data_IF_019476437387
#
_entry.id   IF_019476437387
#
_cell.length_a   1.000
_cell.length_b   1.000
_cell.length_c   1.000
_cell.angle_alpha   90.00
_cell.angle_beta   90.00
_cell.angle_gamma   90.00
#
_symmetry.space_group_name_H-M   'P 1'
#
loop_
_entity.id
_entity.type
_entity.pdbx_description
1 polymer ?
#
# COMPACT_ATOMS: atom_id res chain seq x y z
N UNK A 1 11.53 18.68 19.24
CA UNK A 1 10.66 16.99 19.80
C UNK A 1 10.38 16.54 18.20
N UNK A 2 9.97 15.17 17.97
CA UNK A 2 9.22 14.71 16.67
C UNK A 2 7.78 14.44 17.16
N UNK A 3 7.51 14.74 15.80
CA UNK A 3 5.70 13.99 15.65
C UNK A 3 5.51 12.85 16.58
N UNK A 4 6.22 12.16 16.50
CA UNK A 4 5.46 10.98 17.22
C UNK A 4 5.97 11.00 18.52
N UNK A 5 6.50 11.99 18.89
CA UNK A 5 7.46 12.18 20.11
C UNK A 5 7.55 10.76 20.37
N UNK A 6 7.39 9.91 21.88
CA UNK A 6 7.53 9.15 22.93
C UNK A 6 7.39 7.80 22.02
N UNK A 7 6.59 7.71 21.17
CA UNK A 7 5.72 6.40 20.42
C UNK A 7 6.44 6.51 19.36
N UNK A 8 7.16 4.73 19.47
CA UNK A 8 7.60 4.18 18.64
C UNK A 8 6.75 3.96 17.47
N UNK A 9 6.57 4.01 16.30
CA UNK A 9 5.91 4.04 14.96
C UNK A 9 6.78 3.26 14.16
N UNK A 10 5.94 2.13 13.16
CA UNK A 10 6.39 1.34 11.52
C UNK A 10 5.40 2.00 11.39
N UNK A 11 5.29 2.97 10.02
CA UNK A 11 4.54 3.10 9.36
C UNK A 11 3.78 2.29 7.97
N UNK A 12 2.67 1.85 7.77
CA UNK A 12 2.45 1.07 6.74
C UNK A 12 2.22 1.96 5.50
N UNK A 13 1.76 2.96 5.35
CA UNK A 13 1.75 3.84 4.35
C UNK A 13 2.55 5.00 4.19
N UNK A 14 3.37 5.05 3.24
CA UNK A 14 3.67 6.49 2.77
C UNK A 14 4.17 6.32 1.56
N UNK A 15 4.34 7.15 0.54
CA UNK A 15 4.39 7.39 -0.86
C UNK A 15 5.86 8.27 -1.15
N UNK A 16 6.11 7.96 -2.40
CA UNK A 16 7.58 8.62 -3.29
C UNK A 16 6.22 9.47 -4.02
N UNK A 17 6.60 10.54 -4.18
CA UNK A 17 5.56 11.61 -5.23
C UNK A 17 6.70 11.66 -6.70
N UNK A 18 6.65 10.60 -7.36
CA UNK A 18 7.57 10.71 -8.95
C UNK A 18 7.47 11.87 -9.67
N UNK A 19 8.40 12.07 -10.37
CA UNK A 19 8.64 13.06 -10.91
C UNK A 19 8.86 11.96 -12.73
N UNK A 20 8.85 13.26 -13.41
CA UNK A 20 8.60 12.67 -14.96
C UNK A 20 9.55 11.62 -15.65
N UNK A 21 10.46 12.12 -14.71
CA UNK A 21 11.79 11.02 -15.13
C UNK A 21 12.01 9.74 -14.28
N UNK A 22 11.40 9.77 -13.56
CA UNK A 22 11.74 8.69 -12.06
C UNK A 22 11.92 7.21 -12.65
N UNK A 23 11.15 6.70 -13.95
CA UNK A 23 12.01 5.67 -14.83
C UNK A 23 12.85 5.60 -15.60
N UNK A 24 13.35 6.80 -16.00
CA UNK A 24 14.51 6.74 -16.79
C UNK A 24 15.82 5.86 -17.17
N UNK A 25 16.27 6.14 -15.83
CA UNK A 25 17.74 5.07 -15.74
C UNK A 25 17.67 3.83 -15.31
N UNK A 26 16.12 3.53 -15.00
CA UNK A 26 15.76 1.52 -14.61
C UNK A 26 15.49 1.45 -15.87
N UNK A 27 14.71 1.92 -16.79
CA UNK A 27 13.75 1.16 -17.79
C UNK A 27 15.02 0.65 -18.75
N UNK A 28 14.93 -0.46 -19.44
CA UNK A 28 15.79 -1.27 -20.30
C UNK A 28 15.62 -0.09 -21.62
N UNK A 29 16.93 -0.10 -22.61
CA UNK A 29 16.85 1.07 -23.26
C UNK A 29 15.80 0.54 -24.44
N UNK A 30 15.78 -0.63 -24.57
CA UNK A 30 14.77 -1.16 -25.95
C UNK A 30 13.42 -1.15 -25.07
N UNK A 31 13.14 -0.92 -24.21
CA UNK A 31 11.78 -0.38 -23.61
C UNK A 31 11.18 0.73 -23.54
N UNK A 32 12.45 1.84 -23.55
CA UNK A 32 12.13 2.77 -22.81
C UNK A 32 11.14 3.90 -24.42
N UNK A 33 11.04 3.76 -25.20
CA UNK A 33 10.00 3.74 -26.27
C UNK A 33 8.31 3.79 -25.96
N UNK A 34 8.53 2.63 -24.97
CA UNK A 34 7.04 2.13 -24.84
C UNK A 34 6.34 2.48 -23.69
N UNK A 35 6.90 3.34 -22.81
CA UNK A 35 6.77 3.83 -21.49
C UNK A 35 5.58 5.02 -22.12
N UNK A 36 4.49 5.74 -21.60
CA UNK A 36 3.77 6.89 -21.94
C UNK A 36 3.70 7.64 -21.00
N UNK A 37 4.94 8.31 -21.07
CA UNK A 37 5.23 9.52 -20.37
C UNK A 37 4.32 10.78 -20.07
N UNK A 38 3.22 10.99 -21.33
CA UNK A 38 2.13 11.91 -21.29
C UNK A 38 1.34 11.97 -20.28
N UNK A 39 1.50 10.24 -19.51
CA UNK A 39 0.55 10.47 -18.47
C UNK A 39 0.94 11.38 -17.37
N UNK A 40 2.65 12.11 -17.24
CA UNK A 40 2.69 13.11 -16.16
C UNK A 40 2.26 14.27 -16.60
N UNK A 41 1.87 14.33 -17.82
CA UNK A 41 1.98 16.18 -18.87
C UNK A 41 1.16 17.31 -17.76
N UNK A 42 -0.36 16.37 -17.53
CA UNK A 42 -1.07 16.74 -17.06
C UNK A 42 -0.39 17.92 -15.41
N UNK A 43 0.48 17.03 -15.00
CA UNK A 43 0.84 17.60 -13.12
C UNK A 43 2.22 18.40 -13.52
N UNK A 44 3.04 18.92 -15.05
CA UNK A 44 4.17 19.82 -15.62
C UNK A 44 4.21 20.75 -14.46
N UNK A 45 3.35 21.38 -14.64
CA UNK A 45 3.15 22.94 -13.88
C UNK A 45 3.16 23.28 -12.58
N UNK A 46 2.87 21.97 -11.93
CA UNK A 46 3.42 21.66 -10.25
C UNK A 46 4.48 20.70 -10.21
N UNK A 47 5.12 19.99 -11.03
CA UNK A 47 6.13 19.43 -11.04
C UNK A 47 7.36 20.81 -11.10
N UNK A 48 7.10 21.32 -11.73
CA UNK A 48 7.97 22.59 -12.22
C UNK A 48 8.44 23.11 -10.48
N UNK A 49 7.44 23.81 -10.11
CA UNK A 49 7.11 24.32 -8.99
C UNK A 49 7.43 23.58 -7.91
N UNK A 50 7.40 22.20 -7.61
CA UNK A 50 7.82 21.37 -6.71
C UNK A 50 9.39 21.33 -6.28
N UNK A 51 10.02 21.16 -7.98
CA UNK A 51 11.23 21.22 -7.78
C UNK A 51 12.37 22.54 -7.92
N UNK A 52 11.26 23.70 -8.67
CA UNK A 52 12.10 25.10 -7.90
C UNK A 52 11.94 25.24 -6.56
N UNK A 53 10.71 24.35 -5.61
CA UNK A 53 11.05 24.49 -4.09
C UNK A 53 11.82 23.89 -3.58
N UNK A 54 12.30 22.54 -4.15
CA UNK A 54 13.09 21.40 -3.75
C UNK A 54 14.72 22.20 -3.64
N UNK A 55 14.85 22.81 -4.92
CA UNK A 55 15.86 23.43 -5.12
C UNK A 55 16.44 24.89 -3.95
N UNK A 56 15.09 25.48 -4.20
CA UNK A 56 15.40 27.12 -2.89
C UNK A 56 15.67 26.31 -1.34
N UNK A 57 14.78 25.07 -1.09
CA UNK A 57 15.17 24.47 -0.05
C UNK A 57 16.91 24.18 0.49
N UNK A 58 17.46 23.40 -0.54
CA UNK A 58 18.65 23.44 -0.68
C UNK A 58 19.62 24.23 -0.42
N UNK A 59 19.28 25.55 -1.72
CA UNK A 59 20.32 26.41 -0.97
C UNK A 59 19.88 27.73 -0.25
N UNK A 60 19.00 27.90 0.64
CA UNK A 60 18.90 28.80 1.88
C UNK A 60 18.16 27.97 2.84
N UNK A 61 18.88 27.90 3.94
CA UNK A 61 18.10 27.22 5.40
C UNK A 61 16.90 28.20 6.15
N UNK A 62 16.74 29.04 5.40
CA UNK A 62 15.73 29.54 6.13
C UNK A 62 14.23 28.94 5.28
N UNK A 63 14.53 28.97 4.15
CA UNK A 63 13.78 27.85 3.12
C UNK A 63 13.16 26.54 3.66
N UNK A 64 14.14 26.25 4.29
CA UNK A 64 14.75 24.73 4.35
C UNK A 64 14.08 24.79 6.34
N UNK A 65 14.27 25.34 6.92
CA UNK A 65 13.64 25.04 8.08
C UNK A 65 12.00 25.63 8.31
N UNK A 66 11.77 26.39 7.34
CA UNK A 66 10.15 26.87 7.21
C UNK A 66 9.41 25.77 6.38
N UNK A 67 9.69 25.01 5.25
CA UNK A 67 9.30 23.70 5.46
C UNK A 67 9.36 22.37 6.27
N UNK A 68 10.49 22.50 7.01
CA UNK A 68 10.64 21.29 8.29
C UNK A 68 9.17 21.93 9.20
N UNK A 69 8.93 23.49 9.20
CA UNK A 69 7.97 24.00 10.59
C UNK A 69 6.34 23.31 10.00
N UNK A 70 7.12 22.99 8.52
CA UNK A 70 5.28 22.80 7.97
C UNK A 70 5.16 21.07 7.25
N UNK A 71 5.49 20.47 8.22
CA UNK A 71 6.01 19.14 7.54
C UNK A 71 4.96 18.29 7.04
N UNK A 72 3.68 18.66 7.71
CA UNK A 72 2.57 18.17 7.53
C UNK A 72 1.53 18.94 7.26
N UNK A 73 1.66 19.96 7.05
CA UNK A 73 0.84 21.04 6.25
C UNK A 73 1.16 20.74 4.31
N UNK A 74 2.22 20.82 3.86
CA UNK A 74 2.52 20.78 2.71
C UNK A 74 2.29 19.12 2.45
N UNK A 75 1.81 19.22 0.98
CA UNK A 75 0.95 17.83 0.74
C UNK A 75 1.67 17.80 -0.57
N UNK A 76 1.33 16.53 -1.22
CA UNK A 76 1.82 16.05 -2.91
C UNK A 76 3.01 16.01 -3.07
N UNK A 77 3.36 16.63 -4.20
CA UNK A 77 5.07 17.11 -4.53
C UNK A 77 5.50 18.00 -3.73
N UNK A 78 4.84 19.31 -3.41
CA UNK A 78 5.38 20.09 -2.57
C UNK A 78 5.76 19.74 -1.11
N UNK A 79 5.39 18.75 -0.70
CA UNK A 79 6.00 18.38 0.68
C UNK A 79 7.25 17.64 0.97
N UNK A 80 7.77 17.67 2.20
CA UNK A 80 9.70 17.86 2.37
C UNK A 80 9.57 16.38 1.94
N UNK A 81 10.63 16.14 0.96
CA UNK A 81 11.06 14.33 0.89
C UNK A 81 9.93 13.71 0.10
N UNK A 82 9.14 14.39 -0.63
CA UNK A 82 8.08 13.79 -1.68
C UNK A 82 8.75 13.19 -2.82
N UNK A 83 9.79 13.74 -3.39
CA UNK A 83 10.59 12.84 -4.39
C UNK A 83 11.98 13.21 -4.64
N UNK A 84 12.77 13.60 -3.16
CA UNK A 84 13.87 13.86 -2.84
C UNK A 84 14.10 13.22 -1.58
N UNK A 85 15.23 11.86 -1.87
CA UNK A 85 15.56 11.07 -1.08
C UNK A 85 15.88 11.49 -0.02
N UNK A 86 17.28 12.77 0.36
CA UNK A 86 17.86 13.71 0.95
C UNK A 86 16.86 13.95 2.22
N UNK A 87 15.58 14.82 1.66
CA UNK A 87 14.72 15.19 2.18
C UNK A 87 13.72 14.48 2.54
N UNK A 88 13.62 13.10 2.27
CA UNK A 88 12.92 11.83 2.66
C UNK A 88 13.66 11.56 4.15
N UNK A 89 14.84 11.19 4.41
CA UNK A 89 15.61 10.76 5.60
C UNK A 89 15.26 12.01 6.08
N UNK A 90 15.43 13.40 6.36
CA UNK A 90 14.92 14.24 6.79
C UNK A 90 13.44 14.60 7.39
N UNK A 91 12.66 14.42 6.42
CA UNK A 91 11.36 14.39 7.26
C UNK A 91 10.94 13.36 7.92
N UNK A 92 11.70 12.17 7.73
CA UNK A 92 11.16 10.80 8.47
C UNK A 92 12.06 11.15 9.79
N UNK A 93 13.12 11.88 9.57
CA UNK A 93 13.87 12.38 11.11
C UNK A 93 13.06 13.01 12.17
N UNK A 94 12.08 14.24 11.29
CA UNK A 94 11.17 14.78 12.13
C UNK A 94 10.04 14.47 12.31
N UNK A 95 9.12 12.87 11.63
CA UNK A 95 8.38 12.03 11.59
C UNK A 95 8.53 11.68 13.22
N UNK A 96 9.95 10.97 13.41
CA UNK A 96 10.55 10.46 14.74
C UNK A 96 9.68 8.54 14.33
N UNK A 97 9.69 8.64 12.76
CA UNK A 97 8.94 7.43 13.03
C UNK A 97 10.38 6.26 13.11
N UNK A 98 10.53 5.36 13.19
CA UNK A 98 11.02 3.45 13.30
C UNK A 98 11.15 3.35 11.71
N UNK A 99 10.68 3.46 10.56
CA UNK A 99 10.22 3.14 9.40
C UNK A 99 9.25 3.23 8.76
N UNK A 100 9.08 3.12 7.39
CA UNK A 100 8.32 3.65 6.28
C UNK A 100 7.88 2.64 5.49
N UNK A 101 7.04 2.24 5.18
CA UNK A 101 6.55 1.07 4.05
C UNK A 101 6.43 2.48 3.06
N UNK A 102 7.34 2.42 2.06
CA UNK A 102 7.33 3.44 0.44
C UNK A 102 6.67 2.67 -0.36
N UNK A 103 5.43 3.45 -1.23
CA UNK A 103 4.86 3.12 -1.94
C UNK A 103 5.02 4.19 -3.15
N UNK A 104 4.81 3.51 -4.86
CA UNK A 104 4.76 4.69 -6.05
C UNK A 104 3.52 5.45 -6.03
N UNK A 105 3.38 6.14 -6.35
CA UNK A 105 1.97 6.71 -6.63
C UNK A 105 1.67 6.89 -7.76
N UNK A 106 2.52 7.27 -9.01
CA UNK A 106 1.79 7.52 -10.46
C UNK A 106 2.65 6.58 -11.19
N UNK A 107 4.07 6.26 -10.96
CA UNK A 107 4.79 5.43 -12.28
C UNK A 107 3.62 4.40 -13.11
N UNK A 108 3.29 3.53 -12.26
CA UNK A 108 2.30 3.06 -12.83
C UNK A 108 1.24 3.28 -13.79
N UNK A 109 0.90 4.64 -13.96
CA UNK A 109 0.30 5.39 -15.10
C UNK A 109 1.34 4.94 -16.12
N UNK A 110 2.23 5.13 -16.07
CA UNK A 110 3.38 5.35 -17.49
C UNK A 110 3.23 4.28 -18.01
N UNK A 111 2.83 3.05 -17.63
CA UNK A 111 3.17 1.42 -18.26
C UNK A 111 1.99 0.56 -17.96
N UNK A 112 1.04 0.96 -16.93
CA UNK A 112 -0.14 -0.14 -16.54
C UNK A 112 -0.81 -0.13 -17.86
N UNK A 113 -1.39 -1.08 -18.30
CA UNK A 113 -2.66 -1.25 -19.64
C UNK A 113 -2.77 -2.96 -19.94
N UNK A 114 -3.16 -3.11 -21.78
CA UNK A 114 -2.60 -4.47 -22.02
C UNK A 114 -1.57 -5.13 -22.36
N UNK A 115 -0.79 -3.57 -22.95
CA UNK A 115 0.45 -4.29 -23.65
C UNK A 115 1.38 -4.81 -22.51
N UNK A 116 1.40 -6.60 -22.17
CA UNK A 116 2.18 -7.00 -20.94
C UNK A 116 3.38 -6.89 -21.34
N UNK A 117 4.26 -6.55 -22.24
CA UNK A 117 5.79 -6.69 -22.44
C UNK A 117 6.00 -4.94 -22.11
N UNK A 118 5.59 -3.82 -22.29
CA UNK A 118 5.45 -2.51 -21.36
C UNK A 118 4.80 -2.58 -19.79
N UNK A 119 3.62 -3.32 -19.34
CA UNK A 119 3.12 -3.53 -18.03
C UNK A 119 4.82 -4.40 -17.40
N UNK A 120 5.08 -5.31 -17.48
CA UNK A 120 6.64 -6.19 -16.62
C UNK A 120 7.72 -4.92 -17.03
N UNK A 121 8.16 -4.53 -18.09
CA UNK A 121 9.35 -3.71 -18.30
C UNK A 121 9.17 -2.61 -17.28
N UNK A 122 7.51 -2.04 -17.20
CA UNK A 122 7.94 -0.81 -16.50
C UNK A 122 7.59 -1.01 -15.26
N UNK A 123 7.06 -2.39 -14.60
CA UNK A 123 6.83 -2.84 -13.12
C UNK A 123 8.41 -2.80 -12.80
N UNK A 124 9.55 -3.80 -13.45
CA UNK A 124 10.72 -3.71 -13.14
C UNK A 124 11.67 -2.42 -13.00
N UNK A 125 11.03 -1.31 -14.03
CA UNK A 125 12.09 -0.17 -13.99
C UNK A 125 11.47 0.30 -12.53
N UNK A 126 9.99 0.34 -12.18
CA UNK A 126 9.71 1.15 -10.81
C UNK A 126 10.11 0.11 -9.56
N UNK A 127 10.12 -0.91 -9.64
CA UNK A 127 10.89 -1.75 -8.71
C UNK A 127 12.13 -1.41 -8.48
N UNK A 128 13.00 -0.87 -9.06
CA UNK A 128 14.32 -0.46 -9.32
C UNK A 128 14.61 0.54 -8.89
N UNK A 129 14.02 1.48 -9.81
CA UNK A 129 13.76 2.41 -8.91
C UNK A 129 13.06 3.30 -7.16
N UNK A 130 12.26 2.27 -6.90
CA UNK A 130 11.56 2.22 -5.28
C UNK A 130 13.08 1.95 -4.33
N UNK A 131 13.61 1.24 -4.75
CA UNK A 131 15.08 0.66 -4.01
C UNK A 131 16.17 1.77 -4.26
N UNK A 132 16.75 1.91 -5.46
CA UNK A 132 17.30 3.73 -5.19
C UNK A 132 16.62 4.56 -4.53
N UNK A 133 15.82 5.21 -4.56
CA UNK A 133 14.69 6.10 -3.52
C UNK A 133 15.14 6.11 -2.04
N UNK A 134 14.70 4.76 -1.96
CA UNK A 134 15.10 4.08 -0.50
C UNK A 134 16.39 3.53 0.16
N UNK A 135 17.49 3.73 -0.53
CA UNK A 135 18.70 3.49 -0.31
C UNK A 135 19.37 4.04 0.44
N UNK A 136 19.22 5.63 0.56
CA UNK A 136 19.80 6.46 1.64
C UNK A 136 19.10 6.21 2.98
N UNK A 137 18.42 5.46 3.47
CA UNK A 137 18.02 5.06 4.80
C UNK A 137 17.47 4.31 4.92
N UNK A 138 17.77 2.89 5.95
CA UNK A 138 17.20 1.94 6.21
C UNK A 138 16.11 1.58 6.87
N UNK A 139 15.73 3.07 6.98
CA UNK A 139 14.18 2.85 8.02
C UNK A 139 12.82 3.08 6.85
N UNK A 140 13.58 3.04 5.46
CA UNK A 140 12.71 3.42 4.18
C UNK A 140 12.56 1.77 3.44
N UNK A 141 11.49 1.46 3.56
CA UNK A 141 11.22 0.03 3.10
C UNK A 141 10.61 0.28 1.38
N UNK A 142 11.24 0.01 0.63
CA UNK A 142 10.34 -0.11 -1.06
C UNK A 142 9.83 -1.18 -0.70
N UNK A 143 8.56 -1.05 -1.81
CA UNK A 143 7.29 -1.86 -2.17
C UNK A 143 7.19 -2.20 -3.16
N UNK A 144 7.62 -3.11 -3.88
CA UNK A 144 7.52 -3.99 -5.11
C UNK A 144 6.21 -3.85 -5.98
N UNK A 145 6.03 -3.42 -7.34
CA UNK A 145 4.38 -3.81 -7.88
C UNK A 145 5.12 -5.01 -8.66
N UNK A 146 3.86 -6.36 -8.77
CA UNK A 146 4.53 -7.33 -9.15
C UNK A 146 3.17 -8.14 -9.90
N UNK A 147 2.51 -7.53 -11.21
CA UNK A 147 1.51 -7.74 -11.63
C UNK A 147 1.14 -9.72 -11.76
N UNK A 148 0.38 -9.98 -12.28
CA UNK A 148 -0.34 -11.34 -12.13
C UNK A 148 -0.52 -12.55 -13.41
N UNK A 149 -0.67 -11.71 -14.24
CA UNK A 149 -0.95 -11.51 -15.83
C UNK A 149 -0.38 -12.77 -16.08
N UNK A 150 1.30 -12.79 -15.90
CA UNK A 150 1.89 -14.02 -16.32
C UNK A 150 2.83 -14.87 -15.17
N UNK A 151 2.14 -15.48 -15.31
CA UNK A 151 2.98 -16.81 -13.79
C UNK A 151 4.64 -16.37 -14.04
N UNK A 152 4.90 -17.15 -14.77
CA UNK A 152 6.49 -17.14 -15.02
C UNK A 152 7.04 -15.82 -14.98
N UNK A 153 6.53 -14.62 -15.59
CA UNK A 153 7.31 -13.60 -15.43
C UNK A 153 7.15 -13.02 -14.06
N UNK A 154 5.83 -13.17 -13.58
CA UNK A 154 5.38 -12.84 -11.73
C UNK A 154 6.47 -13.30 -11.11
N UNK A 155 6.99 -14.78 -10.85
CA UNK A 155 7.96 -14.87 -10.02
C UNK A 155 8.83 -14.50 -10.21
N UNK A 156 9.66 -14.55 -11.55
CA UNK A 156 11.38 -13.70 -12.32
C UNK A 156 11.02 -12.01 -11.76
N UNK A 157 9.79 -11.61 -11.46
CA UNK A 157 9.86 -10.14 -11.12
C UNK A 157 9.98 -10.21 -9.34
N UNK A 158 9.34 -10.68 -8.93
CA UNK A 158 9.08 -10.90 -7.70
C UNK A 158 10.80 -11.11 -6.93
N UNK A 159 11.30 -12.66 -7.63
CA UNK A 159 12.84 -12.89 -7.40
C UNK A 159 13.46 -11.20 -7.44
N UNK A 160 13.60 -10.90 -8.99
CA UNK A 160 14.38 -9.79 -8.69
C UNK A 160 14.37 -8.56 -7.80
N UNK A 161 12.87 -8.33 -7.30
CA UNK A 161 12.64 -7.42 -6.44
C UNK A 161 13.21 -7.54 -4.84
N UNK A 162 12.88 -8.90 -4.64
CA UNK A 162 13.30 -9.04 -3.10
C UNK A 162 14.74 -9.39 -3.02
N UNK A 163 15.78 -9.81 -4.47
CA UNK A 163 16.93 -9.80 -4.32
C UNK A 163 17.55 -8.29 -4.38
N UNK A 164 16.68 -7.85 -4.82
CA UNK A 164 17.35 -6.04 -4.87
C UNK A 164 16.99 -5.21 -3.29
N UNK A 165 15.99 -5.85 -2.30
CA UNK A 165 15.90 -5.24 -1.01
C UNK A 165 14.46 -4.99 -1.11
N UNK A 166 13.87 -5.11 -1.85
CA UNK A 166 12.36 -4.53 -1.64
C UNK A 166 11.36 -5.59 -0.79
N UNK A 167 11.05 -4.49 0.27
CA UNK A 167 10.41 -5.14 1.63
C UNK A 167 9.28 -5.87 1.67
N UNK A 168 8.29 -5.63 0.90
CA UNK A 168 7.32 -6.01 0.57
C UNK A 168 6.56 -5.96 -1.03
N UNK A 169 5.68 -7.04 -1.45
CA UNK A 169 5.58 -6.92 -3.03
C UNK A 169 3.51 -6.29 -2.94
N UNK A 170 3.47 -5.56 -3.72
CA UNK A 170 2.16 -4.97 -4.02
C UNK A 170 1.65 -5.93 -5.12
N UNK A 171 0.34 -6.51 -5.17
CA UNK A 171 -0.26 -6.52 -6.26
C UNK A 171 -1.21 -6.95 -6.76
N UNK A 172 -2.16 -6.86 -7.85
CA UNK A 172 -3.90 -6.14 -7.85
C UNK A 172 -4.66 -7.28 -7.57
N UNK A 173 -5.54 -6.49 -6.61
CA UNK A 173 -6.78 -7.29 -5.62
C UNK A 173 -7.49 -7.73 -7.26
N UNK A 174 -6.96 -7.92 -8.32
CA UNK A 174 -8.04 -8.55 -9.55
C UNK A 174 -7.74 -9.70 -9.95
N UNK A 175 -8.61 -10.34 -10.71
CA UNK A 175 -8.44 -11.23 -11.58
C UNK A 175 -6.76 -11.39 -11.90
N UNK A 176 -5.96 -12.72 -11.98
CA UNK A 176 -4.49 -12.78 -12.80
C UNK A 176 -4.94 -12.66 -14.24
N UNK A 177 -5.41 -11.96 -14.89
CA UNK A 177 -6.00 -12.44 -16.75
C UNK A 177 -7.33 -13.05 -16.73
N UNK A 178 -7.32 -13.98 -16.90
CA UNK A 178 -8.23 -14.97 -16.83
C UNK A 178 -8.01 -15.97 -15.80
N UNK A 179 -7.64 -16.00 -15.03
CA UNK A 179 -7.20 -17.01 -13.84
C UNK A 179 -7.49 -16.37 -12.52
N UNK A 180 -8.04 -16.84 -11.62
CA UNK A 180 -7.86 -16.68 -10.38
C UNK A 180 -6.29 -16.71 -9.94
N UNK A 181 -6.50 -15.37 -8.42
CA UNK A 181 -5.43 -15.38 -7.78
C UNK A 181 -4.46 -16.91 -7.56
N UNK A 182 -5.94 -17.78 -7.26
CA UNK A 182 -5.18 -19.04 -6.42
C UNK A 182 -5.33 -20.33 -7.31
N UNK A 183 -5.01 -19.91 -8.96
CA UNK A 183 -4.66 -20.67 -9.93
C UNK A 183 -3.31 -21.14 -9.32
N UNK A 184 -2.94 -22.71 -10.10
CA UNK A 184 -1.91 -23.51 -9.46
C UNK A 184 -0.70 -23.05 -9.95
N UNK A 185 -0.87 -22.25 -11.84
CA UNK A 185 -0.35 -21.54 -12.31
C UNK A 185 1.23 -20.69 -11.19
N UNK A 186 0.19 -19.82 -10.12
CA UNK A 186 0.77 -18.94 -9.34
C UNK A 186 1.29 -19.20 -8.15
N UNK A 187 0.93 -20.69 -7.72
CA UNK A 187 1.87 -21.84 -6.86
C UNK A 187 3.41 -21.14 -6.72
N UNK A 188 3.70 -20.79 -8.22
CA UNK A 188 5.78 -20.35 -8.24
C UNK A 188 5.81 -18.78 -7.13
N UNK A 189 4.43 -18.08 -7.82
CA UNK A 189 4.54 -16.59 -7.14
C UNK A 189 4.48 -16.81 -6.34
N UNK A 190 3.48 -17.66 -5.13
CA UNK A 190 2.84 -17.56 -3.63
C UNK A 190 4.58 -18.19 -3.18
N UNK A 191 5.05 -19.11 -3.41
CA UNK A 191 6.05 -19.99 -2.71
C UNK A 191 7.16 -18.93 -2.45
N UNK A 192 7.65 -18.04 -3.63
CA UNK A 192 8.62 -16.95 -3.71
C UNK A 192 8.49 -16.45 -2.61
N UNK A 193 7.21 -15.78 -2.20
CA UNK A 193 7.44 -14.72 -1.40
C UNK A 193 7.00 -15.65 -0.28
N UNK A 194 6.57 -16.56 0.40
CA UNK A 194 6.45 -17.61 1.55
C UNK A 194 7.92 -17.93 1.46
N UNK A 195 8.69 -18.35 0.71
CA UNK A 195 9.87 -18.60 1.39
C UNK A 195 11.11 -17.69 1.55
N UNK A 196 11.03 -16.72 0.79
CA UNK A 196 11.73 -15.29 1.09
C UNK A 196 11.27 -14.71 2.49
N UNK A 197 10.08 -15.03 2.88
CA UNK A 197 9.49 -14.32 3.86
C UNK A 197 9.25 -12.69 3.81
N UNK A 198 8.75 -12.64 2.59
CA UNK A 198 7.94 -11.49 1.86
C UNK A 198 6.88 -11.27 2.33
N UNK A 199 6.08 -10.29 2.36
CA UNK A 199 4.74 -10.05 2.59
C UNK A 199 4.47 -9.68 1.17
N UNK A 200 2.79 -10.13 0.71
CA UNK A 200 2.34 -9.37 -0.35
C UNK A 200 1.33 -8.34 0.17
N UNK A 201 1.22 -7.25 -0.52
CA UNK A 201 0.21 -5.80 -0.20
C UNK A 201 -0.33 -6.13 -1.40
N UNK A 202 -1.89 -5.30 -0.89
CA UNK A 202 -2.99 -4.55 -1.54
C UNK A 202 -3.24 -3.54 -0.91
N UNK A 203 -3.06 -2.25 -2.19
CA UNK A 203 -3.11 -1.04 -2.22
C UNK A 203 -4.59 -0.52 -2.43
N UNK A 204 -5.06 0.75 -2.63
CA UNK A 204 -6.03 1.24 -3.48
C UNK A 204 -5.58 1.66 -4.62
N UNK A 205 -6.09 1.67 -5.80
CA UNK A 205 -5.46 1.56 -7.18
C UNK A 205 -5.22 0.09 -7.81
N UNK A 206 -4.86 -0.27 -7.21
CA UNK A 206 -4.58 -1.72 -7.01
C UNK A 206 -5.68 -3.08 -8.04
N UNK A 207 -6.87 -2.41 -7.50
CA UNK A 207 -8.29 -3.24 -7.90
C UNK A 207 -8.89 -2.49 -8.95
N UNK A 208 -8.19 -2.14 -9.56
CA UNK A 208 -8.65 -1.50 -11.39
C UNK A 208 -9.43 -0.32 -10.88
N UNK A 209 -10.63 -0.54 -12.22
CA UNK A 209 -11.30 0.53 -11.98
C UNK A 209 -12.66 0.11 -10.42
N UNK A 210 -12.70 1.03 -9.70
CA UNK A 210 -13.49 0.88 -8.46
C UNK A 210 -15.52 0.68 -9.21
N UNK A 211 -15.18 1.82 -9.55
CA UNK A 211 -16.96 2.09 -10.02
C UNK A 211 -17.03 1.69 -11.60
N UNK A 212 -18.45 1.25 -12.23
CA UNK A 212 -18.52 1.51 -13.34
C UNK A 212 -18.61 3.30 -13.85
N UNK A 213 -18.36 3.87 -14.67
CA UNK A 213 -18.65 5.60 -15.03
C UNK A 213 -20.29 5.66 -15.14
N UNK A 214 -20.83 4.98 -14.91
CA UNK A 214 -22.48 5.04 -15.09
C UNK A 214 -22.97 5.77 -13.78
N UNK A 215 -22.26 5.24 -12.22
CA UNK A 215 -22.58 5.41 -11.19
C UNK A 215 -22.51 6.95 -10.77
N UNK A 216 -21.46 7.82 -11.69
CA UNK A 216 -20.75 9.00 -11.60
C UNK A 216 -21.97 9.79 -12.32
N UNK A 217 -22.61 9.22 -13.46
CA UNK A 217 -23.17 10.00 -14.64
C UNK A 217 -24.78 10.71 -13.75
N UNK A 218 -24.76 11.62 -13.21
CA UNK A 218 -25.66 11.73 -12.18
C UNK A 218 -26.12 13.62 -12.56
N UNK A 219 -26.00 14.12 -13.77
CA UNK A 219 -26.00 15.01 -14.43
C UNK A 219 -25.03 16.23 -13.81
N UNK A 220 -24.70 16.32 -12.36
CA UNK A 220 -23.70 16.83 -11.59
C UNK A 220 -22.39 17.14 -12.07
N UNK A 221 -21.75 18.61 -12.14
CA UNK A 221 -20.15 18.53 -12.99
C UNK A 221 -19.21 17.91 -11.84
N UNK A 222 -18.13 16.94 -12.19
CA UNK A 222 -17.12 17.20 -11.92
C UNK A 222 -16.26 17.90 -11.09
N UNK A 223 -15.96 17.90 -9.83
CA UNK A 223 -15.03 18.51 -9.05
C UNK A 223 -14.27 17.81 -8.46
N UNK A 224 -13.01 18.70 -9.31
CA UNK A 224 -11.55 18.24 -8.55
C UNK A 224 -10.87 18.77 -7.26
N UNK A 225 -10.89 17.42 -6.09
CA UNK A 225 -11.50 18.21 -4.47
C UNK A 225 -9.73 18.11 -4.25
N UNK A 226 -9.30 17.56 -4.52
CA UNK A 226 -7.82 17.85 -3.97
C UNK A 226 -6.29 18.20 -4.94
N UNK A 227 -6.51 18.56 -5.98
CA UNK A 227 -5.97 19.76 -6.71
C UNK A 227 -4.57 18.59 -7.58
N UNK A 228 -4.58 17.24 -6.93
CA UNK A 228 -3.44 16.19 -7.53
C UNK A 228 -4.10 15.32 -8.99
N UNK A 229 -5.04 15.26 -9.03
CA UNK A 229 -5.62 14.06 -9.85
C UNK A 229 -6.19 12.65 -9.36
N UNK A 230 -5.64 12.89 -8.25
CA UNK A 230 -6.22 11.85 -7.23
C UNK A 230 -7.80 11.96 -6.93
N UNK A 231 -8.94 11.58 -7.49
CA UNK A 231 -10.21 12.31 -7.38
C UNK A 231 -10.88 11.08 -6.99
N UNK A 232 -10.66 10.35 -6.03
CA UNK A 232 -11.49 9.68 -4.85
C UNK A 232 -12.62 10.25 -4.14
N UNK A 233 -13.95 9.86 -4.70
CA UNK A 233 -14.96 10.72 -4.48
C UNK A 233 -15.92 9.95 -3.31
N UNK A 234 -16.76 10.45 -2.89
CA UNK A 234 -17.43 9.86 -2.14
C UNK A 234 -18.60 8.02 -2.33
N UNK A 235 -18.92 8.15 -3.40
CA UNK A 235 -19.15 6.76 -4.05
C UNK A 235 -17.61 6.02 -4.77
N UNK A 236 -16.63 6.13 -5.11
CA UNK A 236 -15.31 5.39 -4.69
C UNK A 236 -15.21 5.04 -4.17
N UNK A 237 -15.57 5.55 -2.63
CA UNK A 237 -14.72 5.20 -1.44
C UNK A 237 -15.94 4.19 -0.84
N UNK A 238 -17.05 4.39 -1.20
CA UNK A 238 -18.17 3.28 -0.67
C UNK A 238 -17.62 1.66 -1.58
N UNK A 239 -16.79 1.95 -2.68
CA UNK A 239 -16.49 0.88 -3.52
C UNK A 239 -15.02 0.28 -3.50
N UNK A 240 -14.43 1.20 -2.45
CA UNK A 240 -12.64 0.73 -2.20
C UNK A 240 -12.67 -0.76 -1.69
N UNK A 241 -13.25 -1.18 -0.62
CA UNK A 241 -13.35 -2.23 -0.01
C UNK A 241 -13.71 -3.46 -0.54
N UNK A 242 -14.60 -3.33 -1.96
CA UNK A 242 -14.88 -4.84 -2.42
C UNK A 242 -13.97 -5.48 -3.41
N UNK A 243 -12.89 -4.91 -3.69
CA UNK A 243 -11.68 -5.93 -4.25
C UNK A 243 -11.34 -6.41 -3.82
N UNK A 244 -9.92 -5.96 -2.63
CA UNK A 244 -9.69 -6.49 -1.45
C UNK A 244 -10.63 -7.62 -0.36
N UNK A 245 -11.77 -6.85 -0.34
CA UNK A 245 -12.50 -8.01 0.58
C UNK A 245 -12.49 -9.51 -0.50
N UNK A 246 -13.31 -9.08 -1.88
CA UNK A 246 -13.24 -10.46 -2.59
C UNK A 246 -12.03 -11.60 -3.09
N UNK A 247 -11.10 -10.57 -2.95
CA UNK A 247 -9.62 -11.21 -3.61
C UNK A 247 -9.37 -12.15 -2.42
N UNK A 248 -8.67 -11.19 -1.12
CA UNK A 248 -7.90 -12.14 0.42
C UNK A 248 -9.49 -13.47 0.66
N UNK A 249 -10.97 -12.84 -0.20
CA UNK A 249 -11.69 -13.77 0.58
C UNK A 249 -11.37 -15.48 -0.33
N UNK A 250 -11.02 -14.89 -1.67
CA UNK A 250 -10.70 -16.13 -2.26
C UNK A 250 -9.63 -17.09 -1.95
N UNK A 251 -8.43 -16.16 -1.73
CA UNK A 251 -7.23 -16.62 -1.37
C UNK A 251 -7.53 -17.69 0.01
N UNK A 252 -8.33 -17.22 0.80
CA UNK A 252 -8.76 -17.88 2.29
C UNK A 252 -9.40 -19.13 1.88
N UNK A 253 -11.09 -18.84 0.56
CA UNK A 253 -11.74 -19.89 0.58
C UNK A 253 -11.12 -21.03 -0.04
N UNK A 254 -10.14 -20.63 -1.09
CA UNK A 254 -9.17 -22.06 -1.95
C UNK A 254 -8.21 -22.22 -1.05
N UNK A 255 -7.77 -21.99 -0.06
CA UNK A 255 -7.01 -22.63 1.08
C UNK A 255 -5.20 -22.50 0.65
N UNK A 256 -5.40 -20.86 0.02
CA UNK A 256 -3.57 -20.55 -0.28
C UNK A 256 -3.21 -20.86 0.75
N UNK A 257 -3.70 -20.24 2.56
CA UNK A 257 -2.68 -20.23 3.25
C UNK A 257 -2.39 -21.41 4.20
N UNK A 258 -3.35 -22.38 3.65
CA UNK A 258 -2.55 -23.94 3.89
C UNK A 258 -1.77 -24.38 3.10
N UNK A 259 -1.80 -24.16 1.98
CA UNK A 259 -0.62 -24.12 0.83
C UNK A 259 1.09 -23.73 1.40
N UNK A 260 0.33 -22.32 1.78
CA UNK A 260 1.94 -21.31 1.95
C UNK A 260 1.84 -20.67 3.26
N UNK A 261 1.66 -21.76 4.68
CA UNK A 261 1.79 -21.21 5.87
C UNK A 261 1.86 -20.19 6.73
N UNK A 262 3.67 -19.46 5.42
CA UNK A 262 4.16 -18.68 6.19
C UNK A 262 3.87 -17.54 5.52
N UNK A 263 3.17 -17.24 4.72
CA UNK A 263 2.41 -16.24 3.35
C UNK A 263 1.55 -15.60 4.65
N UNK A 264 2.05 -14.26 4.34
CA UNK A 264 1.57 -12.65 4.63
C UNK A 264 1.07 -11.93 4.12
N UNK A 265 -0.02 -11.09 4.31
CA UNK A 265 -0.71 -9.90 3.67
C UNK A 265 -0.93 -8.69 4.33
N UNK A 266 -0.68 -7.65 3.63
CA UNK A 266 -1.18 -6.31 4.42
C UNK A 266 -2.57 -5.73 3.11
N UNK A 267 -3.85 -5.44 3.77
CA UNK A 267 -4.47 -4.87 2.85
C UNK A 267 -4.07 -2.89 3.17
N UNK A 268 -3.69 -1.99 2.78
CA UNK A 268 -3.09 -0.70 2.67
C UNK A 268 -4.01 0.09 1.65
N UNK A 269 -4.73 1.17 2.70
CA UNK A 269 -5.22 2.44 2.21
C UNK A 269 -6.44 2.04 1.67
N UNK A 270 -7.02 1.29 2.08
CA UNK A 270 -8.83 0.58 1.63
C UNK A 270 -9.66 0.72 2.97
N UNK A 271 -9.29 1.25 3.74
CA UNK A 271 -10.29 1.13 5.13
C UNK A 271 -9.87 0.02 5.78
N UNK A 272 -10.37 0.08 7.09
CA UNK A 272 -10.87 -1.21 7.97
C UNK A 272 -11.66 -1.50 8.93
N UNK A 273 -13.05 -0.73 8.29
CA UNK A 273 -13.87 -0.81 9.46
C UNK A 273 -15.04 -1.83 8.84
N UNK A 274 -14.48 -2.22 7.52
CA UNK A 274 -15.25 -3.62 7.05
C UNK A 274 -15.06 -4.84 7.35
N UNK A 275 -14.02 -4.52 7.96
CA UNK A 275 -13.26 -6.22 8.34
C UNK A 275 -14.56 -6.73 9.65
N UNK A 276 -14.69 -5.89 10.24
CA UNK A 276 -15.45 -6.83 11.52
C UNK A 276 -16.62 -7.26 10.93
N UNK A 277 -17.51 -6.77 9.96
CA UNK A 277 -18.30 -7.62 9.36
C UNK A 277 -17.88 -8.71 8.67
N UNK A 278 -16.85 -8.85 7.91
CA UNK A 278 -16.52 -9.22 6.82
C UNK A 278 -15.59 -10.83 7.26
N UNK A 279 -15.07 -10.34 8.68
CA UNK A 279 -15.25 -11.79 9.52
C UNK A 279 -16.15 -12.69 9.84
N UNK A 280 -17.26 -12.35 9.94
CA UNK A 280 -18.61 -12.80 9.59
C UNK A 280 -18.84 -13.62 8.94
N UNK A 281 -18.87 -13.00 7.79
CA UNK A 281 -19.22 -13.33 6.21
C UNK A 281 -18.60 -14.55 5.47
N UNK A 282 -17.03 -14.27 6.30
CA UNK A 282 -16.64 -15.34 5.95
C UNK A 282 -16.98 -16.87 6.57
N UNK A 283 -16.61 -16.75 7.87
CA UNK A 283 -17.27 -17.70 8.44
C UNK A 283 -18.80 -18.76 8.37
N UNK A 284 -19.80 -17.86 8.03
CA UNK A 284 -20.62 -17.72 7.45
C UNK A 284 -20.40 -18.74 6.04
N UNK A 285 -20.34 -18.57 5.74
CA UNK A 285 -20.19 -18.37 3.66
C UNK A 285 -19.60 -20.10 4.15
N UNK A 286 -18.75 -20.28 5.16
CA UNK A 286 -17.95 -21.76 4.84
C UNK A 286 -18.95 -23.03 5.47
N UNK A 287 -19.58 -21.95 6.68
CA UNK A 287 -20.87 -22.69 6.81
C UNK A 287 -21.99 -23.02 5.77
N UNK A 288 -22.06 -22.34 5.28
CA UNK A 288 -23.05 -22.21 4.13
C UNK A 288 -22.91 -23.10 2.96
N UNK A 289 -21.87 -23.31 2.73
CA UNK A 289 -21.14 -23.81 1.35
C UNK A 289 -20.40 -25.06 1.68
N UNK A 290 -19.79 -25.69 2.54
CA UNK A 290 -18.80 -26.32 2.99
C UNK A 290 -19.11 -27.82 2.44
N UNK A 291 -20.99 -28.43 2.81
CA UNK A 291 -21.44 -29.25 1.91
C UNK A 291 -21.27 -29.72 0.74
N UNK A 292 -21.31 -28.69 -0.22
CA UNK A 292 -21.43 -28.48 -1.75
C UNK A 292 -19.61 -28.38 -2.30
N UNK A 293 -18.79 -27.50 -1.15
CA UNK A 293 -17.65 -27.15 -1.88
C UNK A 293 -16.56 -27.94 -1.16
N UNK A 294 -15.75 -28.62 -2.01
CA UNK A 294 -14.70 -29.52 -1.16
C UNK A 294 -13.39 -28.55 -0.75
N UNK A 295 -13.01 -27.23 -1.38
CA UNK A 295 -12.00 -26.94 -0.76
C UNK A 295 -12.33 -25.76 0.82
N UNK A 296 -13.79 -25.47 0.82
CA UNK A 296 -14.24 -25.12 2.30
C UNK A 296 -14.34 -26.53 3.19
N UNK A 297 -14.56 -27.67 2.74
CA UNK A 297 -14.73 -28.44 3.94
C UNK A 297 -13.26 -29.03 4.29
N UNK A 298 -11.92 -28.50 3.70
CA UNK A 298 -10.73 -28.76 3.76
C UNK A 298 -10.05 -28.09 4.60
N UNK A 299 -10.78 -26.66 4.49
CA UNK A 299 -9.72 -25.75 5.29
C UNK A 299 -9.47 -26.25 7.19
N UNK A 300 -8.01 -25.87 7.09
CA UNK A 300 -7.93 -26.57 8.44
C UNK A 300 -7.99 -25.64 9.76
N UNK A 301 -8.29 -24.33 9.12
CA UNK A 301 -9.14 -23.59 10.23
C UNK A 301 -10.08 -22.77 9.76
N UNK A 302 -11.05 -22.11 10.52
CA UNK A 302 -12.16 -21.09 10.38
C UNK A 302 -11.57 -19.98 9.72
N UNK A 303 -12.32 -19.37 8.55
CA UNK A 303 -11.73 -18.48 7.72
C UNK A 303 -11.17 -17.28 8.17
N UNK A 304 -12.25 -16.97 9.10
CA UNK A 304 -11.54 -15.40 10.46
C UNK A 304 -10.45 -15.65 11.12
N UNK A 305 -10.01 -17.33 11.02
CA UNK A 305 -8.40 -17.33 11.35
C UNK A 305 -7.40 -17.16 11.11
N UNK A 306 -7.34 -17.78 9.23
CA UNK A 306 -6.66 -17.17 8.72
C UNK A 306 -6.16 -16.20 8.56
N UNK A 307 -7.61 -14.73 8.74
CA UNK A 307 -7.24 -13.54 9.11
C UNK A 307 -6.53 -12.92 9.49
N UNK A 308 -6.74 -13.53 10.83
CA UNK A 308 -5.87 -13.15 11.81
C UNK A 308 -4.29 -13.69 11.72
N UNK A 309 -4.30 -15.02 11.57
CA UNK A 309 -3.14 -15.41 10.96
C UNK A 309 -1.95 -14.81 10.28
N UNK A 310 -2.72 -13.94 9.13
CA UNK A 310 -1.98 -14.10 8.01
C UNK A 310 -2.15 -12.60 7.44
N UNK A 311 -2.79 -11.65 7.59
CA UNK A 311 -3.56 -10.46 7.49
C UNK A 311 -3.20 -9.55 8.22
N UNK A 312 -3.14 -8.30 7.85
CA UNK A 312 -3.08 -7.05 8.56
C UNK A 312 -4.02 -5.78 7.92
N UNK A 313 -4.43 -4.42 8.72
CA UNK A 313 -5.31 -3.53 7.76
C UNK A 313 -4.77 -2.09 8.44
N UNK A 314 -5.02 -1.42 7.18
CA UNK A 314 -4.59 -0.14 8.06
C UNK A 314 -6.29 0.77 8.04
N UNK A 315 -6.49 1.16 8.89
CA UNK A 315 -7.65 2.08 8.99
C UNK A 315 -7.32 3.75 8.27
N UNK A 316 -8.67 4.33 7.80
CA UNK A 316 -8.52 5.48 7.51
C UNK A 316 -8.16 6.94 8.72
N UNK A 317 -7.39 7.72 8.73
CA UNK A 317 -7.43 8.41 10.32
C UNK A 317 -8.94 9.04 10.10
N UNK A 318 -9.78 8.80 11.64
CA UNK A 318 -10.75 8.75 12.16
C UNK A 318 -12.20 7.67 12.07
N UNK A 319 -11.67 6.62 11.49
CA UNK A 319 -12.33 5.23 11.38
C UNK A 319 -12.20 4.93 13.27
N UNK A 320 -13.25 4.22 13.73
CA UNK A 320 -13.25 3.99 15.22
C UNK A 320 -12.56 2.80 15.78
N UNK A 321 -10.91 2.92 15.32
CA UNK A 321 -10.13 1.67 15.42
C UNK A 321 -10.36 1.15 16.55
N UNK A 322 -10.44 1.75 17.85
CA UNK A 322 -10.20 1.51 19.27
C UNK A 322 -11.52 0.07 19.44
N UNK A 323 -12.94 0.40 18.82
CA UNK A 323 -14.01 0.08 18.80
C UNK A 323 -13.74 -1.48 17.43
N UNK A 324 -13.07 -1.08 16.43
CA UNK A 324 -12.95 -2.42 15.76
C UNK A 324 -12.12 -3.08 16.33
N UNK A 325 -10.82 -2.73 17.24
CA UNK A 325 -10.13 -3.56 18.14
C UNK A 325 -10.92 -4.28 18.82
N UNK A 326 -11.96 -3.75 19.82
CA UNK A 326 -12.52 -4.44 20.75
C UNK A 326 -13.61 -5.96 19.81
N UNK A 327 -13.75 -5.37 18.62
CA UNK A 327 -14.75 -6.54 17.80
C UNK A 327 -13.81 -7.26 17.06
N UNK A 328 -13.17 -7.21 16.81
CA UNK A 328 -12.29 -8.10 15.97
C UNK A 328 -10.61 -8.65 16.16
N UNK A 329 -10.12 -7.94 17.49
CA UNK A 329 -8.43 -8.16 17.79
C UNK A 329 -7.83 -6.93 17.53
N UNK A 330 -6.57 -7.09 18.31
CA UNK A 330 -5.26 -6.08 17.99
C UNK A 330 -4.61 -6.50 17.45
N UNK A 331 -4.12 -7.76 16.47
CA UNK A 331 -3.33 -8.17 15.95
C UNK A 331 -3.98 -7.84 14.46
N UNK A 332 -5.11 -7.13 14.25
CA UNK A 332 -5.19 -6.94 12.67
C UNK A 332 -4.97 -5.90 12.15
N UNK A 333 -4.81 -4.74 13.14
CA UNK A 333 -5.07 -3.43 12.47
C UNK A 333 -3.54 -2.65 12.50
N UNK A 334 -2.82 -2.11 11.67
CA UNK A 334 -1.84 -0.88 12.00
C UNK A 334 -2.07 0.58 11.67
N UNK A 335 -1.09 1.00 12.13
CA UNK A 335 -0.82 2.50 11.76
C UNK A 335 -0.48 2.53 10.17
N UNK A 336 -1.56 3.69 9.53
CA UNK A 336 -0.39 4.64 8.42
C UNK A 336 -0.60 5.96 8.23
N UNK A 337 0.34 7.04 7.97
CA UNK A 337 0.36 8.26 7.76
C UNK A 337 -0.34 8.74 6.28
N UNK A 338 -0.09 8.08 5.49
CA UNK A 338 -0.26 8.19 3.88
C UNK A 338 0.67 9.33 3.40
N UNK A 339 1.65 9.66 4.17
CA UNK A 339 2.68 10.47 3.96
C UNK A 339 3.47 10.77 2.65
N UNK A 340 3.46 11.55 1.51
CA UNK A 340 2.91 12.89 1.78
C UNK A 340 1.62 13.23 1.04
N UNK A 341 0.68 12.26 0.85
CA UNK A 341 -0.64 12.31 0.34
C UNK A 341 -1.58 13.37 0.86
N UNK A 342 -2.79 14.19 0.23
CA UNK A 342 -3.61 15.36 1.43
C UNK A 342 -4.85 14.33 1.97
N UNK A 343 -4.85 12.73 1.40
CA UNK A 343 -5.82 11.69 2.19
C UNK A 343 -5.02 11.32 3.84
N UNK A 344 -3.82 11.68 3.82
CA UNK A 344 -3.26 11.19 5.33
C UNK A 344 -3.90 12.47 6.01
N UNK A 345 -3.98 13.50 5.79
CA UNK A 345 -4.66 14.65 6.37
C UNK A 345 -3.05 15.59 7.03
N UNK A 346 -3.70 16.38 7.99
CA UNK A 346 -2.64 17.38 8.68
C UNK A 346 -2.59 16.69 10.21
N UNK A 347 -3.20 15.66 10.46
CA UNK A 347 -2.39 15.27 11.75
C UNK A 347 -2.98 13.78 12.17
N UNK A 348 -2.49 12.69 11.12
CA UNK A 348 -3.10 11.33 11.37
C UNK A 348 -2.86 10.68 12.42
N UNK A 349 -1.78 10.92 13.63
CA UNK A 349 -1.38 10.93 14.80
C UNK A 349 -2.89 10.91 16.42
N UNK A 350 -3.25 12.62 15.99
CA UNK A 350 -4.45 13.14 16.67
C UNK A 350 -5.39 12.29 16.53
N UNK A 351 -5.90 11.88 15.48
CA UNK A 351 -7.24 11.32 14.74
C UNK A 351 -7.15 9.74 15.35
N UNK A 352 -5.80 9.36 15.22
CA UNK A 352 -5.64 7.73 15.89
C UNK A 352 -5.81 7.72 17.51
N UNK A 353 -5.18 8.75 18.11
CA UNK A 353 -5.09 9.10 19.26
C UNK A 353 -6.40 9.03 19.93
N UNK A 354 -7.48 9.57 19.14
CA UNK A 354 -8.50 10.44 19.46
C UNK A 354 -9.51 8.91 19.43
N UNK A 355 -9.47 7.89 18.02
CA UNK A 355 -9.53 6.90 18.47
C UNK A 355 -9.45 5.80 18.89
N UNK A 356 -8.42 5.59 19.89
CA UNK A 356 -7.97 4.68 20.46
C UNK A 356 -7.89 5.11 21.72
N UNK A 357 -8.72 6.15 22.24
CA UNK A 357 -8.51 6.80 24.02
C UNK A 357 -8.66 5.69 24.68
N UNK A 358 -9.18 4.67 24.63
CA UNK A 358 -9.87 3.69 25.51
C UNK A 358 -9.41 2.40 25.39
N UNK A 359 -8.49 2.44 24.68
CA UNK A 359 -7.46 1.48 23.70
C UNK A 359 -7.03 1.03 24.97
N UNK A 360 -6.28 -0.47 25.77
CA UNK A 360 -5.51 -0.86 26.57
C UNK A 360 -4.09 -0.40 25.96
N UNK A 361 -2.69 -0.18 26.43
CA UNK A 361 -1.54 0.46 25.89
C UNK A 361 -0.62 -0.79 24.92
N UNK A 362 -1.30 -2.48 25.54
CA UNK A 362 -0.85 -3.38 24.67
C UNK A 362 -0.98 -2.94 23.41
N UNK A 363 -2.41 -3.54 23.09
CA UNK A 363 -3.18 -2.59 21.74
C UNK A 363 -2.83 -1.59 21.17
N UNK A 364 -2.40 -0.23 21.46
CA UNK A 364 -1.70 1.12 21.01
C UNK A 364 -0.62 0.74 20.76
N UNK A 365 0.46 -0.41 21.26
CA UNK A 365 1.82 -0.55 20.93
C UNK A 365 1.65 -1.53 19.66
N UNK A 366 0.69 -2.66 19.33
CA UNK A 366 0.54 -3.05 18.45
C UNK A 366 0.11 -2.60 17.27
N UNK A 367 -0.78 -1.00 17.16
CA UNK A 367 -1.50 -0.40 16.25
C UNK A 367 -0.36 0.17 16.21
N UNK A 368 0.59 0.68 16.79
CA UNK A 368 1.39 1.81 16.03
C UNK A 368 2.85 0.95 15.67
N UNK A 369 3.06 0.08 15.90
CA UNK A 369 4.63 -0.43 15.95
C UNK A 369 4.32 -2.22 15.38
N UNK A 370 4.04 -2.92 16.40
CA UNK A 370 3.83 -4.48 16.50
C UNK A 370 3.13 -5.49 15.04
N UNK A 371 1.82 -4.99 14.85
CA UNK A 371 1.42 -5.53 13.83
C UNK A 371 2.07 -5.20 12.27
N UNK A 372 3.17 -3.74 12.22
CA UNK A 372 3.44 -3.61 10.93
C UNK A 372 5.29 -5.00 11.16
N UNK A 373 5.37 -4.83 12.27
CA UNK A 373 6.91 -5.24 12.72
C UNK A 373 6.62 -6.74 12.38
N UNK A 374 5.08 -7.46 12.88
CA UNK A 374 4.67 -8.62 12.36
C UNK A 374 4.58 -8.93 10.92
N UNK A 375 4.18 -8.38 9.97
CA UNK A 375 3.87 -8.23 8.59
C UNK A 375 5.30 -8.34 8.33
N UNK A 376 6.12 -7.77 8.27
CA UNK A 376 7.33 -7.41 7.66
C UNK A 376 8.30 -8.46 7.91
N UNK A 377 8.75 -9.19 9.49
CA UNK A 377 9.80 -10.14 9.78
C UNK A 377 9.00 -11.74 9.70
N UNK A 378 7.36 -11.79 9.85
CA UNK A 378 7.02 -12.83 10.39
C UNK A 378 7.13 -13.43 11.65
N UNK A 379 7.80 -12.66 12.97
CA UNK A 379 8.10 -12.83 14.04
C UNK A 379 7.13 -12.13 15.06
N UNK A 380 6.17 -12.49 15.56
CA UNK A 380 5.08 -12.01 16.75
C UNK A 380 6.21 -11.57 17.57
N UNK A 381 5.95 -9.94 18.01
CA UNK A 381 7.08 -9.28 18.76
C UNK A 381 6.02 -9.47 20.22
N UNK A 382 6.93 -10.01 20.66
CA UNK A 382 6.53 -10.46 22.80
C UNK A 382 6.14 -9.08 23.44
#
# INVERSE_FOLDING_TARGET
MTYAGDRQILDADSHVMELADFLDEHIDPDQRDRLRRRAMDAFAPLLETAMAGAATRRADTTAATQAEERLLEEKGWLALGAFDPVERTRALDLLGFEGQLVFATFATTMFAGRDVDRLYAGSAAQNRAMVEFCSGDERLYPVAFVPLVEPARAVALATEAIDEGCAAVMVPSTAAGERGPTHPDLDGFWDTLSEANVPFVLHVGGGGRLLDPAFHNNDMPVTDHLGGGENVRSKDYLAIPHSPALFLGVLIYDGLFDRFPKLRGGCIEQGAGWVVSWLRQLDYGQRAFKRTEEPLRELELAPSEYVRRHLKFTPYPGEPVGWMIEQAGSELFMFSSDYPHPEGGKDPLAKFKEALWTTGGDAQRRFYHGNVSELLSGSTTD
#
